data_IF_386221758825
#
_entry.id   IF_386221758825
#
_cell.length_a   1.000
_cell.length_b   1.000
_cell.length_c   1.000
_cell.angle_alpha   90.00
_cell.angle_beta   90.00
_cell.angle_gamma   90.00
#
_symmetry.space_group_name_H-M   'P 1'
#
loop_
_entity.id
_entity.type
_entity.pdbx_description
1 polymer ?
#
# COMPACT_ATOMS: atom_id res chain seq x y z
N UNK A 1 -17.34 11.00 -29.88
CA UNK A 1 -17.89 11.93 -29.27
C UNK A 1 -17.51 13.55 -29.43
N UNK A 2 -18.04 14.24 -29.58
CA UNK A 2 -17.92 15.58 -29.66
C UNK A 2 -16.89 16.41 -28.25
N UNK A 3 -15.52 17.18 -28.54
CA UNK A 3 -14.65 17.38 -27.57
C UNK A 3 -15.26 17.82 -26.43
N UNK A 4 -16.69 19.03 -26.48
CA UNK A 4 -17.15 19.98 -25.69
C UNK A 4 -18.22 19.82 -24.70
N UNK A 5 -18.01 17.85 -24.88
CA UNK A 5 -18.70 17.52 -23.70
C UNK A 5 -18.11 17.05 -21.96
N UNK A 6 -17.33 17.96 -21.72
CA UNK A 6 -16.21 17.70 -20.32
C UNK A 6 -16.70 19.15 -19.82
N UNK A 7 -17.38 19.12 -18.75
CA UNK A 7 -17.50 20.06 -17.62
C UNK A 7 -16.03 20.44 -17.30
N UNK A 8 -15.87 22.08 -16.56
CA UNK A 8 -15.00 22.30 -15.63
C UNK A 8 -14.21 21.37 -14.61
N UNK A 9 -15.51 20.37 -14.05
CA UNK A 9 -15.16 19.76 -12.68
C UNK A 9 -14.84 18.03 -13.24
N UNK A 10 -14.44 18.17 -14.68
CA UNK A 10 -14.43 17.00 -15.08
C UNK A 10 -15.42 15.51 -15.24
N UNK A 11 -14.98 14.42 -16.05
CA UNK A 11 -15.87 13.65 -16.50
C UNK A 11 -15.31 12.19 -15.95
N UNK A 12 -15.89 11.48 -15.01
CA UNK A 12 -15.58 10.21 -14.73
C UNK A 12 -15.98 8.84 -15.81
N UNK A 13 -14.31 7.97 -16.15
CA UNK A 13 -14.01 7.28 -17.18
C UNK A 13 -14.20 6.04 -16.46
N UNK A 14 -14.68 4.87 -16.92
CA UNK A 14 -14.75 3.37 -16.81
C UNK A 14 -14.09 2.90 -17.48
N UNK A 15 -13.34 1.62 -17.10
CA UNK A 15 -12.35 0.73 -18.08
C UNK A 15 -13.67 -0.27 -18.18
N UNK A 16 -14.34 -0.83 -19.33
CA UNK A 16 -15.06 -2.19 -19.69
C UNK A 16 -14.55 -3.60 -19.71
N UNK A 17 -13.53 -3.61 -19.66
CA UNK A 17 -12.82 -4.57 -19.08
C UNK A 17 -12.08 -5.54 -17.82
N UNK A 18 -11.66 -3.76 -17.36
CA UNK A 18 -11.29 -3.94 -15.91
C UNK A 18 -11.64 -3.12 -14.88
N UNK A 19 -12.74 -2.17 -15.15
CA UNK A 19 -13.42 -1.97 -13.86
C UNK A 19 -12.90 -1.06 -13.35
N UNK A 20 -11.79 -0.46 -13.88
CA UNK A 20 -11.45 0.56 -12.79
C UNK A 20 -11.99 2.15 -13.15
N UNK A 21 -11.90 3.14 -12.55
CA UNK A 21 -12.32 4.49 -12.67
C UNK A 21 -11.66 5.83 -12.51
N UNK A 22 -11.67 6.22 -13.44
CA UNK A 22 -10.58 7.69 -13.46
C UNK A 22 -11.21 8.89 -13.46
N UNK A 23 -10.92 10.16 -13.35
CA UNK A 23 -11.37 11.38 -13.64
C UNK A 23 -10.79 11.71 -14.86
N UNK A 24 -11.59 12.29 -16.02
CA UNK A 24 -10.42 12.83 -17.15
C UNK A 24 -10.85 14.35 -17.04
N UNK A 25 -10.03 15.26 -16.65
CA UNK A 25 -10.49 16.87 -16.55
C UNK A 25 -10.12 17.06 -18.08
N UNK A 26 -10.74 18.48 -18.47
CA UNK A 26 -10.20 19.14 -19.73
C UNK A 26 -8.89 19.84 -19.50
N UNK A 27 -7.83 19.85 -20.98
CA UNK A 27 -7.10 20.35 -20.53
C UNK A 27 -7.11 22.39 -20.84
N UNK A 28 -6.48 22.70 -19.24
CA UNK A 28 -7.06 23.92 -19.10
C UNK A 28 -5.63 24.65 -20.18
N UNK A 29 -5.92 25.24 -21.10
CA UNK A 29 -4.49 26.01 -21.75
C UNK A 29 -4.32 27.09 -20.88
N UNK A 30 -3.58 26.48 -19.78
CA UNK A 30 -2.69 27.76 -18.68
C UNK A 30 -2.73 28.79 -19.27
N UNK A 31 -3.45 29.85 -18.99
CA UNK A 31 -2.81 31.46 -19.02
C UNK A 31 -1.77 31.76 -18.24
N UNK A 32 -1.08 31.53 -18.59
CA UNK A 32 0.53 32.17 -17.90
C UNK A 32 0.73 33.07 -16.98
N UNK A 33 0.24 32.27 -15.73
CA UNK A 33 0.58 32.95 -14.44
C UNK A 33 1.98 33.33 -14.45
N UNK A 34 2.35 34.54 -14.55
CA UNK A 34 3.76 35.30 -14.07
C UNK A 34 4.16 35.09 -12.93
N UNK A 35 4.61 34.06 -12.53
CA UNK A 35 5.52 34.23 -11.28
C UNK A 35 6.58 35.05 -11.46
N UNK A 36 6.39 36.63 -10.45
CA UNK A 36 7.36 37.25 -10.18
C UNK A 36 7.80 37.02 -9.08
N UNK A 37 9.29 36.33 -9.20
CA UNK A 37 10.38 35.63 -8.14
C UNK A 37 10.63 36.86 -7.77
N UNK A 38 10.73 37.28 -6.41
CA UNK A 38 11.18 38.32 -5.38
C UNK A 38 12.02 37.61 -4.80
N UNK A 39 13.71 37.64 -5.45
CA UNK A 39 14.65 37.22 -5.00
C UNK A 39 15.13 37.98 -3.82
N UNK A 40 14.83 37.00 -2.88
CA UNK A 40 15.52 37.81 -1.33
C UNK A 40 16.65 37.18 -1.32
N UNK A 41 17.43 37.66 -1.31
CA UNK A 41 18.84 38.10 -0.42
C UNK A 41 19.11 37.74 0.61
N UNK A 42 20.25 36.74 1.26
CA UNK A 42 20.01 37.15 2.79
C UNK A 42 21.40 38.32 3.31
N UNK A 43 20.62 39.03 3.83
CA UNK A 43 21.93 39.96 4.88
C UNK A 43 21.75 39.73 5.77
N UNK A 44 23.15 39.01 6.17
CA UNK A 44 23.51 38.71 7.39
C UNK A 44 23.63 40.37 8.19
N UNK A 45 23.37 40.49 9.36
CA UNK A 45 23.55 41.34 10.72
C UNK A 45 23.25 40.93 12.11
N UNK A 46 24.15 40.54 12.13
CA UNK A 46 24.43 40.27 13.68
C UNK A 46 24.37 42.02 14.44
N UNK A 47 23.42 41.63 15.74
CA UNK A 47 23.89 42.69 16.54
C UNK A 47 22.70 42.25 17.88
N UNK A 48 23.30 42.07 18.81
CA UNK A 48 22.81 41.67 20.50
C UNK A 48 22.03 43.33 21.14
N UNK A 49 21.03 43.05 21.17
CA UNK A 49 20.41 44.04 22.41
C UNK A 49 19.72 43.50 23.30
N UNK A 50 19.62 42.71 24.32
CA UNK A 50 18.80 43.05 25.41
C UNK A 50 18.22 44.57 26.06
N UNK A 51 16.61 43.83 25.51
CA UNK A 51 15.98 44.86 26.43
C UNK A 51 14.27 44.24 26.78
N UNK A 52 14.27 44.34 28.05
CA UNK A 52 13.03 43.67 29.03
C UNK A 52 11.93 44.77 28.90
N UNK A 53 11.02 44.46 28.25
CA UNK A 53 9.84 44.96 28.14
C UNK A 53 8.89 44.65 29.69
N UNK A 54 8.76 44.78 30.13
CA UNK A 54 7.80 44.90 31.34
C UNK A 54 6.13 44.99 30.59
N UNK A 55 5.58 44.60 30.84
CA UNK A 55 4.29 44.70 29.74
C UNK A 55 3.12 44.94 31.04
N UNK A 56 2.39 45.87 31.41
CA UNK A 56 1.10 46.22 32.41
C UNK A 56 0.50 45.42 31.70
N UNK A 57 -0.41 44.24 32.27
CA UNK A 57 -1.54 43.77 31.56
C UNK A 57 -2.87 44.55 31.88
N UNK A 58 -3.57 45.12 30.69
CA UNK A 58 -4.71 45.85 30.43
C UNK A 58 -5.48 44.50 30.20
N UNK A 59 -6.84 44.36 31.35
CA UNK A 59 -7.86 43.43 31.12
C UNK A 59 -8.67 43.55 29.80
N UNK A 60 -8.12 43.22 28.88
CA UNK A 60 -8.80 43.27 27.74
C UNK A 60 -9.72 42.15 27.78
N UNK A 61 -11.90 42.76 26.68
CA UNK A 61 -12.41 41.83 26.69
C UNK A 61 -11.87 40.65 25.65
N UNK A 62 -12.14 39.31 25.85
CA UNK A 62 -11.75 38.33 24.34
C UNK A 62 -12.61 38.36 23.19
N UNK A 63 -11.35 39.18 22.28
CA UNK A 63 -11.59 39.34 21.31
C UNK A 63 -12.19 37.51 20.85
N UNK A 64 -13.23 37.40 19.79
CA UNK A 64 -13.94 36.64 18.82
C UNK A 64 -12.88 35.73 18.75
N UNK A 65 -11.47 35.70 18.46
CA UNK A 65 -10.97 34.42 17.98
C UNK A 65 -9.54 34.11 19.03
N UNK A 66 -9.76 34.83 20.50
CA UNK A 66 -8.67 34.39 21.60
C UNK A 66 -8.79 32.77 21.84
N UNK A 67 -7.88 31.98 22.65
CA UNK A 67 -7.81 30.98 22.39
C UNK A 67 -9.10 30.45 23.76
N UNK A 68 -8.91 31.47 24.59
CA UNK A 68 -10.24 31.13 25.84
C UNK A 68 -11.34 30.67 25.47
N UNK A 69 -11.64 32.02 24.89
CA UNK A 69 -13.30 31.61 23.51
C UNK A 69 -13.39 30.88 23.27
N UNK A 70 -12.38 30.06 22.08
CA UNK A 70 -12.37 29.36 21.01
C UNK A 70 -12.71 27.76 22.36
N UNK A 71 -11.96 27.60 23.14
CA UNK A 71 -12.09 27.03 24.03
C UNK A 71 -13.31 26.52 24.89
N UNK A 72 -13.60 27.42 25.27
CA UNK A 72 -15.41 27.71 25.48
C UNK A 72 -16.45 27.25 24.68
N UNK A 73 -16.44 27.99 23.62
CA UNK A 73 -17.23 28.22 22.39
C UNK A 73 -17.65 26.89 21.86
N UNK A 74 -15.98 26.67 20.86
CA UNK A 74 -16.42 25.44 20.98
C UNK A 74 -15.16 24.19 21.15
N UNK A 75 -14.73 24.06 22.18
CA UNK A 75 -14.45 23.08 22.87
C UNK A 75 -12.63 22.66 22.67
N UNK A 76 -12.32 23.50 21.83
CA UNK A 76 -10.70 23.49 21.14
C UNK A 76 -9.32 23.97 22.25
N UNK A 77 -9.02 23.18 22.72
CA UNK A 77 -7.91 23.87 23.52
C UNK A 77 -6.41 24.01 22.53
N UNK A 78 -5.86 24.86 22.55
CA UNK A 78 -4.58 24.89 21.99
C UNK A 78 -3.64 24.88 22.71
N UNK A 79 -3.16 23.92 23.00
CA UNK A 79 -1.41 24.16 23.49
C UNK A 79 -0.46 24.38 22.85
N UNK A 80 -0.08 25.37 23.49
CA UNK A 80 1.26 26.45 22.49
C UNK A 80 2.41 25.56 22.16
N UNK A 81 2.31 24.87 23.55
CA UNK A 81 3.44 23.53 23.33
C UNK A 81 3.35 22.50 22.36
N UNK A 82 3.89 22.59 20.82
CA UNK A 82 3.49 21.96 19.81
C UNK A 82 4.21 20.60 20.35
N UNK A 83 3.18 19.16 20.85
CA UNK A 83 3.53 18.09 20.31
C UNK A 83 2.44 17.27 20.19
N UNK A 84 2.17 17.90 18.48
CA UNK A 84 1.51 16.88 18.03
C UNK A 84 2.27 15.77 17.94
N UNK A 85 1.57 14.45 19.20
CA UNK A 85 1.80 12.97 18.89
C UNK A 85 0.83 12.78 18.28
N UNK A 86 1.47 13.24 16.75
CA UNK A 86 1.06 12.13 15.84
C UNK A 86 1.78 10.99 16.07
N UNK A 87 0.92 9.69 16.04
CA UNK A 87 0.96 8.49 16.22
C UNK A 87 1.27 8.12 14.87
N UNK A 88 2.79 8.10 15.00
CA UNK A 88 2.88 7.33 13.21
C UNK A 88 2.92 5.79 13.66
N UNK A 89 1.57 6.01 13.59
CA UNK A 89 1.44 4.39 13.16
C UNK A 89 2.15 3.98 11.75
N UNK A 90 3.48 3.20 11.84
CA UNK A 90 3.93 2.65 11.37
C UNK A 90 3.19 2.14 10.37
N UNK A 91 2.81 2.08 8.87
CA UNK A 91 2.09 0.78 8.32
C UNK A 91 3.06 -0.18 8.18
N UNK A 92 3.01 -0.83 9.01
CA UNK A 92 3.49 -2.07 9.31
C UNK A 92 2.49 -3.06 8.06
N UNK A 93 3.22 -3.16 7.04
CA UNK A 93 2.62 -4.02 6.20
C UNK A 93 2.52 -5.32 6.51
N UNK A 94 1.46 -6.14 7.55
CA UNK A 94 1.24 -6.93 7.88
C UNK A 94 1.73 -7.86 6.59
N UNK A 95 2.53 -8.62 6.23
CA UNK A 95 2.27 -9.56 4.63
C UNK A 95 1.29 -10.53 4.98
N UNK A 96 -0.15 -10.60 4.66
CA UNK A 96 -0.42 -11.63 4.89
C UNK A 96 0.24 -12.70 3.89
N UNK A 97 0.27 -14.01 4.42
CA UNK A 97 0.25 -15.12 3.51
C UNK A 97 -1.11 -15.27 2.85
N UNK A 98 -0.64 -14.73 1.37
CA UNK A 98 -1.89 -14.94 0.01
C UNK A 98 -1.99 -16.40 -0.25
N UNK A 99 -3.00 -16.22 -1.20
CA UNK A 99 -3.35 -17.56 -1.81
C UNK A 99 -2.21 -18.13 -2.65
N UNK A 100 -1.58 -17.34 -3.46
CA UNK A 100 -0.65 -17.99 -3.97
C UNK A 100 0.78 -18.57 -3.13
N UNK A 101 1.04 -17.74 -2.38
CA UNK A 101 2.13 -18.00 -1.90
C UNK A 101 1.55 -19.37 -1.01
N UNK A 102 0.68 -19.13 -0.47
CA UNK A 102 0.11 -20.57 -0.01
C UNK A 102 -0.17 -21.77 -0.81
N UNK A 103 -0.68 -21.79 -2.20
CA UNK A 103 -0.33 -22.68 -2.84
C UNK A 103 0.87 -23.26 -3.66
N UNK A 104 2.04 -22.56 -3.36
CA UNK A 104 3.38 -22.56 -3.49
C UNK A 104 4.07 -23.57 -2.38
N UNK A 105 2.88 -23.49 -0.87
CA UNK A 105 3.70 -24.28 -0.12
C UNK A 105 3.10 -25.23 -0.40
N UNK A 106 1.43 -25.58 -0.75
CA UNK A 106 1.01 -26.70 -0.63
C UNK A 106 1.73 -27.47 -2.09
N UNK A 107 1.85 -27.05 -2.99
CA UNK A 107 2.39 -27.61 -4.09
C UNK A 107 3.67 -28.42 -3.85
N UNK A 108 4.85 -27.69 -2.80
CA UNK A 108 6.05 -28.14 -2.31
C UNK A 108 5.63 -29.42 -1.58
N UNK A 109 4.52 -28.92 -0.85
CA UNK A 109 4.27 -30.07 0.63
C UNK A 109 3.69 -31.43 -0.51
N UNK A 110 3.17 -31.53 -1.22
CA UNK A 110 2.60 -32.27 -2.08
C UNK A 110 3.89 -33.18 -2.64
N UNK A 111 4.65 -32.48 -2.88
CA UNK A 111 6.15 -32.88 -3.94
C UNK A 111 6.61 -33.93 -2.36
N UNK A 112 6.96 -33.44 -1.19
CA UNK A 112 7.25 -33.83 -0.29
C UNK A 112 6.17 -35.33 0.14
N UNK A 113 5.35 -35.21 0.27
CA UNK A 113 4.21 -36.51 0.54
C UNK A 113 4.66 -37.75 -0.42
N UNK A 114 4.46 -37.12 -1.85
CA UNK A 114 4.90 -37.91 -2.55
C UNK A 114 6.14 -38.94 -2.54
N UNK A 115 7.41 -37.96 -2.31
CA UNK A 115 8.79 -38.55 -2.04
C UNK A 115 8.81 -39.73 -0.53
N UNK A 116 7.91 -39.15 0.13
CA UNK A 116 8.06 -40.13 1.53
C UNK A 116 7.14 -41.29 0.92
N UNK A 117 6.12 -41.22 0.25
CA UNK A 117 5.39 -42.44 -0.35
C UNK A 117 5.87 -42.97 -1.44
N UNK A 118 7.13 -43.00 -1.73
CA UNK A 118 8.11 -43.75 -3.22
C UNK A 118 8.84 -44.17 -2.05
N UNK A 119 9.51 -43.64 -0.95
CA UNK A 119 10.54 -44.20 -0.44
C UNK A 119 10.23 -45.22 0.84
N UNK A 120 9.00 -45.25 1.29
CA UNK A 120 8.21 -45.99 1.83
C UNK A 120 7.52 -47.35 1.08
N UNK A 121 7.82 -47.20 -0.18
CA UNK A 121 6.79 -47.96 -0.90
C UNK A 121 6.47 -49.51 -0.88
N UNK A 122 8.00 -49.75 -0.57
CA UNK A 122 8.14 -51.31 -0.75
C UNK A 122 7.71 -51.71 0.48
N UNK A 123 7.81 -51.21 1.72
CA UNK A 123 7.54 -51.11 2.83
C UNK A 123 5.75 -51.14 3.13
N UNK A 124 4.79 -50.34 2.43
CA UNK A 124 3.55 -50.29 2.33
C UNK A 124 3.14 -51.59 1.30
N UNK A 125 3.84 -51.89 0.25
CA UNK A 125 3.85 -53.50 -0.79
C UNK A 125 3.65 -54.16 0.24
N UNK A 126 4.87 -54.72 1.10
CA UNK A 126 5.03 -55.88 1.74
C UNK A 126 3.87 -56.25 3.03
N UNK A 127 3.43 -55.11 3.27
CA UNK A 127 2.25 -54.88 4.83
C UNK A 127 0.60 -55.37 3.66
N UNK A 128 0.64 -54.39 2.74
CA UNK A 128 -0.40 -54.55 1.98
C UNK A 128 -0.34 -54.68 0.39
N UNK A 129 -0.65 -55.91 0.06
CA UNK A 129 -0.11 -56.35 -1.28
C UNK A 129 -1.19 -55.97 -2.20
N UNK A 130 -2.08 -55.90 -2.01
CA UNK A 130 -3.08 -55.17 -2.52
C UNK A 130 -3.40 -53.72 -3.20
N UNK A 131 -2.06 -52.86 -2.30
CA UNK A 131 -2.10 -51.44 -2.50
C UNK A 131 -0.94 -51.56 -4.12
N UNK A 132 0.00 -52.64 -3.73
CA UNK A 132 0.78 -52.62 -4.68
C UNK A 132 0.08 -51.92 -6.29
N UNK A 133 -0.65 -52.67 -7.09
CA UNK A 133 -1.09 -52.31 -8.27
C UNK A 133 -1.23 -50.42 -7.98
N UNK A 134 -1.90 -49.78 -7.40
CA UNK A 134 -2.18 -48.52 -7.07
C UNK A 134 -0.80 -47.69 -7.05
N UNK A 135 0.02 -48.41 -6.27
CA UNK A 135 1.36 -47.92 -5.98
C UNK A 135 1.99 -47.03 -7.38
N UNK A 136 2.15 -48.57 -8.46
CA UNK A 136 2.80 -48.87 -8.96
C UNK A 136 2.16 -48.50 -10.00
N UNK A 137 0.89 -47.83 -10.69
CA UNK A 137 0.62 -47.62 -11.40
C UNK A 137 0.41 -45.61 -11.31
N UNK A 138 0.13 -45.10 -10.02
CA UNK A 138 0.54 -43.97 -9.51
C UNK A 138 2.29 -43.28 -10.10
N UNK A 139 3.30 -44.10 -9.39
CA UNK A 139 4.66 -43.73 -9.52
C UNK A 139 4.82 -44.01 -11.68
N UNK A 140 4.01 -44.73 -12.00
CA UNK A 140 4.13 -44.70 -13.64
C UNK A 140 3.62 -43.47 -14.24
N UNK A 141 2.32 -42.90 -13.62
CA UNK A 141 2.01 -41.64 -13.99
C UNK A 141 2.00 -40.67 -13.73
N UNK A 142 2.60 -40.45 -12.60
CA UNK A 142 3.90 -39.51 -12.20
C UNK A 142 5.05 -39.10 -13.08
N UNK A 143 5.88 -40.81 -13.52
CA UNK A 143 6.91 -40.74 -14.41
C UNK A 143 6.60 -40.01 -15.80
N UNK A 144 5.16 -40.34 -16.35
CA UNK A 144 4.52 -40.09 -17.32
C UNK A 144 4.22 -38.52 -17.48
N UNK A 145 3.59 -38.05 -16.71
CA UNK A 145 3.53 -36.57 -16.46
C UNK A 145 5.40 -35.77 -16.42
N UNK A 146 6.05 -36.56 -15.94
CA UNK A 146 7.09 -35.72 -16.04
C UNK A 146 7.79 -35.55 -17.49
N UNK A 147 7.91 -36.86 -17.93
CA UNK A 147 8.18 -36.89 -19.30
C UNK A 147 7.79 -36.05 -20.32
N UNK A 148 6.01 -35.68 -19.94
CA UNK A 148 5.31 -34.75 -21.21
C UNK A 148 6.17 -33.36 -20.85
N UNK A 149 5.90 -33.16 -19.28
CA UNK A 149 6.41 -31.52 -19.02
C UNK A 149 7.80 -31.52 -19.65
N UNK A 150 8.74 -32.52 -19.71
CA UNK A 150 10.14 -32.66 -19.92
C UNK A 150 10.21 -31.84 -21.42
N UNK A 151 9.41 -32.88 -21.78
CA UNK A 151 9.46 -33.16 -23.82
C UNK A 151 8.87 -31.43 -23.87
N UNK A 152 7.78 -30.76 -23.40
CA UNK A 152 7.25 -30.00 -23.49
C UNK A 152 8.48 -28.81 -23.50
N UNK A 153 9.22 -28.84 -22.01
CA UNK A 153 10.18 -27.65 -22.20
C UNK A 153 11.52 -28.38 -23.21
N UNK A 154 11.76 -29.03 -23.48
CA UNK A 154 12.69 -29.62 -24.41
C UNK A 154 12.50 -29.33 -25.88
N UNK A 155 11.49 -29.75 -26.18
CA UNK A 155 10.98 -29.97 -27.95
C UNK A 155 10.68 -28.23 -27.78
N UNK A 156 11.07 -27.68 -27.67
CA UNK A 156 10.71 -26.28 -27.78
C UNK A 156 11.83 -25.14 -27.28
#
# INVERSE_FOLDING_TARGET
MPDNAIGASGRLVQCSSCGNKWKQFPEIQKLKEENKVTEIRPKQKNTNKNVRKKNTRKKDRPTLYSPEYLAKKHGIKINENGSNKQKNAENKKIHSFGFYNSLVVFIVFTIFVLRILYFFQELIVERFPFLRIYIEYLFENIKNIKEIIFNFFVGY
#
